data_IF_193143084956
#
_entry.id   IF_193143084956
#
_cell.length_a   1.000
_cell.length_b   1.000
_cell.length_c   1.000
_cell.angle_alpha   90.00
_cell.angle_beta   90.00
_cell.angle_gamma   90.00
#
_symmetry.space_group_name_H-M   'P 1'
#
loop_
_entity.id
_entity.type
_entity.pdbx_description
1 polymer ?
#
# COMPACT_ATOMS: atom_id res chain seq x y z
N UNK A 1 -20.48 9.40 1.62
CA UNK A 1 -20.65 7.95 0.94
C UNK A 1 -20.73 6.79 2.01
N UNK A 2 -20.17 6.62 3.04
CA UNK A 2 -20.73 5.78 3.86
C UNK A 2 -22.42 5.94 4.62
N UNK A 3 -22.85 6.97 4.41
CA UNK A 3 -24.26 7.42 5.03
C UNK A 3 -25.32 6.97 3.94
N UNK A 4 -25.12 7.26 2.52
CA UNK A 4 -25.73 6.67 1.58
C UNK A 4 -26.12 5.34 1.89
N UNK A 5 -25.08 4.07 2.11
CA UNK A 5 -24.77 3.26 1.57
C UNK A 5 -25.78 2.59 3.09
N UNK A 6 -25.37 3.37 4.00
CA UNK A 6 -26.64 2.79 5.39
C UNK A 6 -28.03 3.38 5.09
N UNK A 7 -28.27 4.24 4.70
CA UNK A 7 -29.77 4.39 4.07
C UNK A 7 -30.06 3.94 2.83
N UNK A 8 -29.44 2.99 2.55
CA UNK A 8 -30.13 1.99 1.49
C UNK A 8 -30.66 0.92 1.93
N UNK A 9 -29.32 0.48 3.09
CA UNK A 9 -29.72 -0.89 3.82
C UNK A 9 -30.89 -0.71 4.87
N UNK A 10 -31.01 0.11 5.19
CA UNK A 10 -32.72 0.80 5.72
C UNK A 10 -34.04 0.37 5.06
N UNK A 11 -33.72 0.19 3.38
CA UNK A 11 -35.19 0.77 2.65
C UNK A 11 -35.55 -0.70 2.17
N UNK A 12 -34.05 -1.79 1.94
CA UNK A 12 -34.59 -3.22 1.31
C UNK A 12 -33.94 -3.87 2.09
N UNK A 13 -35.01 -5.07 1.82
CA UNK A 13 -34.54 -6.57 2.20
C UNK A 13 -33.01 -7.30 2.21
N UNK A 14 -32.63 -7.19 0.72
CA UNK A 14 -31.41 -7.41 0.28
C UNK A 14 -30.75 -6.10 -0.06
N UNK A 15 -29.81 -5.39 0.29
CA UNK A 15 -29.03 -3.79 -0.44
C UNK A 15 -28.57 -4.67 -1.96
N UNK A 16 -28.68 -3.82 -2.72
CA UNK A 16 -28.24 -3.70 -4.15
C UNK A 16 -26.63 -3.33 -4.07
N UNK A 17 -26.01 -3.17 -3.00
CA UNK A 17 -24.65 -2.59 -2.95
C UNK A 17 -24.22 -3.13 -1.34
N UNK A 18 -23.29 -3.70 -1.27
CA UNK A 18 -22.64 -4.42 -0.01
C UNK A 18 -21.49 -3.42 0.30
N UNK A 19 -21.21 -2.97 1.31
CA UNK A 19 -19.99 -2.49 1.86
C UNK A 19 -19.27 -3.26 2.34
N UNK A 20 -17.93 -3.23 1.79
CA UNK A 20 -16.77 -3.98 2.05
C UNK A 20 -15.63 -3.66 3.26
N UNK A 21 -15.60 -3.95 4.06
CA UNK A 21 -14.50 -3.66 5.42
C UNK A 21 -13.54 -5.00 5.38
N UNK A 22 -12.37 -4.49 6.20
CA UNK A 22 -11.02 -5.18 6.19
C UNK A 22 -11.32 -6.51 6.51
N UNK A 23 -12.33 -6.95 7.54
CA UNK A 23 -13.14 -7.95 7.57
C UNK A 23 -14.25 -9.32 7.05
N UNK A 24 -14.31 -8.53 5.85
CA UNK A 24 -15.36 -8.99 5.16
C UNK A 24 -14.68 -10.43 4.39
N UNK A 25 -15.66 -11.27 4.64
CA UNK A 25 -15.57 -12.66 4.21
C UNK A 25 -14.21 -12.98 2.39
N UNK A 26 -14.72 -12.15 1.95
CA UNK A 26 -14.76 -11.40 0.10
C UNK A 26 -12.89 -11.75 0.08
N UNK A 27 -12.57 -10.37 1.37
CA UNK A 27 -10.99 -10.27 1.53
C UNK A 27 -9.99 -11.31 1.58
N UNK A 28 -10.43 -12.00 2.56
CA UNK A 28 -9.95 -13.50 2.79
C UNK A 28 -10.13 -14.10 2.14
N UNK A 29 -11.17 -14.54 1.12
CA UNK A 29 -11.63 -15.51 0.31
C UNK A 29 -10.14 -15.00 -0.97
N UNK A 30 -10.50 -13.80 -1.52
CA UNK A 30 -9.06 -13.42 -2.34
C UNK A 30 -7.98 -13.22 -1.62
N UNK A 31 -7.79 -13.26 -0.78
CA UNK A 31 -6.50 -12.62 -0.11
C UNK A 31 -6.16 -14.54 0.19
N UNK A 32 -6.87 -15.39 0.27
CA UNK A 32 -6.28 -16.85 0.44
C UNK A 32 -6.20 -17.64 -1.34
N UNK A 33 -6.91 -16.83 -2.33
CA UNK A 33 -6.73 -17.29 -3.27
C UNK A 33 -5.36 -16.78 -3.69
N UNK A 34 -5.61 -15.67 -3.97
CA UNK A 34 -3.74 -14.92 -4.62
C UNK A 34 -2.66 -16.03 -3.49
N UNK A 35 -2.59 -16.13 -2.46
CA UNK A 35 -1.51 -17.26 -2.29
C UNK A 35 -1.64 -18.64 -2.41
N UNK A 36 -2.86 -18.93 -2.98
CA UNK A 36 -2.28 -20.39 -3.76
C UNK A 36 -2.01 -20.50 -4.98
N UNK A 37 -2.01 -19.60 -5.77
CA UNK A 37 -1.78 -19.21 -7.21
C UNK A 37 -0.63 -18.36 -6.85
N UNK A 38 0.17 -17.25 -6.08
CA UNK A 38 1.13 -17.00 -6.68
C UNK A 38 2.60 -17.56 -5.48
N UNK A 39 2.02 -18.29 -4.32
CA UNK A 39 2.94 -18.50 -3.78
C UNK A 39 3.60 -17.92 -2.84
N UNK A 40 4.13 -18.60 -1.86
CA UNK A 40 5.05 -17.26 -0.95
C UNK A 40 6.73 -16.80 -1.83
N UNK A 41 6.45 -16.32 -2.31
CA UNK A 41 8.15 -15.77 -2.58
C UNK A 41 8.04 -15.36 -4.22
N UNK A 42 6.81 -15.59 -4.85
CA UNK A 42 6.48 -15.20 -6.24
C UNK A 42 5.65 -13.81 -6.53
N UNK A 43 6.01 -12.91 -7.20
CA UNK A 43 5.25 -11.92 -7.41
C UNK A 43 4.55 -12.17 -9.00
N UNK A 44 3.18 -11.55 -9.20
CA UNK A 44 2.92 -11.39 -10.71
C UNK A 44 3.12 -10.33 -11.88
N UNK A 45 3.74 -10.87 -12.48
CA UNK A 45 4.03 -9.99 -13.85
C UNK A 45 2.85 -9.22 -14.65
N UNK A 46 2.61 -8.77 -14.59
CA UNK A 46 1.32 -8.30 -15.72
C UNK A 46 2.14 -7.36 -16.76
N UNK A 47 1.79 -7.20 -17.63
CA UNK A 47 1.89 -6.58 -18.55
C UNK A 47 0.66 -5.46 -18.94
N UNK A 48 0.76 -4.06 -19.24
CA UNK A 48 0.34 -3.44 -19.48
C UNK A 48 0.36 -1.93 -20.75
N UNK A 49 0.24 -2.83 -22.20
CA UNK A 49 0.77 -1.87 -22.80
C UNK A 49 0.40 -1.17 -23.45
N UNK A 50 -1.31 -0.58 -23.38
CA UNK A 50 -1.90 0.74 -23.42
C UNK A 50 -1.63 1.73 -22.56
N UNK A 51 -0.66 1.71 -21.60
CA UNK A 51 -0.52 3.00 -20.43
C UNK A 51 0.56 2.73 -20.24
N UNK A 52 1.50 2.07 -20.32
CA UNK A 52 2.74 1.55 -20.04
C UNK A 52 4.02 2.03 -21.08
N UNK A 53 5.42 2.47 -20.95
CA UNK A 53 6.01 2.18 -22.33
C UNK A 53 6.80 0.99 -22.15
N UNK A 54 7.36 0.31 -23.11
CA UNK A 54 7.63 -0.88 -23.55
C UNK A 54 9.17 -1.06 -22.60
N UNK A 55 9.71 -0.03 -22.03
CA UNK A 55 10.87 -0.03 -21.28
C UNK A 55 10.69 0.34 -19.83
N UNK A 56 9.53 0.49 -19.68
CA UNK A 56 9.05 0.78 -18.25
C UNK A 56 8.45 -0.58 -17.48
N UNK A 57 8.90 -0.24 -16.26
CA UNK A 57 8.60 -1.26 -15.24
C UNK A 57 8.58 -0.82 -14.00
N UNK A 58 7.53 -1.18 -13.71
CA UNK A 58 7.22 -0.58 -11.85
C UNK A 58 6.76 -1.86 -11.21
N UNK A 59 7.92 -1.88 -9.71
CA UNK A 59 7.26 -2.73 -8.85
C UNK A 59 6.56 -2.32 -8.00
N UNK A 60 5.81 -3.33 -7.49
CA UNK A 60 4.79 -2.87 -6.62
C UNK A 60 5.38 -3.19 -5.21
N UNK A 61 5.08 -2.48 -4.42
CA UNK A 61 5.87 -3.11 -2.56
C UNK A 61 4.73 -2.79 -1.79
N UNK A 62 4.46 -3.37 -0.75
CA UNK A 62 3.81 -3.71 0.41
C UNK A 62 4.82 -2.99 0.97
N UNK A 63 5.15 -2.12 2.18
CA UNK A 63 6.34 -2.12 3.17
C UNK A 63 5.56 -1.70 4.54
N UNK A 64 5.85 -2.12 5.40
CA UNK A 64 5.65 -2.23 7.09
C UNK A 64 6.46 -2.28 8.22
N UNK A 65 6.51 -0.94 9.09
CA UNK A 65 7.29 -0.76 9.81
C UNK A 65 6.67 -0.56 11.67
N UNK A 66 6.50 -2.34 11.78
CA UNK A 66 6.21 -2.66 13.20
C UNK A 66 6.76 -1.92 14.43
N UNK A 67 5.69 -1.52 15.38
CA UNK A 67 6.15 -0.83 16.68
C UNK A 67 6.86 -2.06 17.83
N UNK A 68 7.43 -2.47 19.16
CA UNK A 68 7.98 -3.07 19.97
C UNK A 68 6.75 -3.88 19.76
N UNK A 69 5.48 -3.60 20.39
CA UNK A 69 4.47 -4.57 19.95
C UNK A 69 4.12 -5.35 18.98
N UNK A 70 4.76 -5.46 17.78
CA UNK A 70 4.72 -6.07 16.83
C UNK A 70 3.55 -5.55 15.78
N UNK A 71 2.90 -3.99 16.26
CA UNK A 71 1.66 -3.49 15.35
C UNK A 71 1.94 -2.65 14.67
N UNK A 72 1.53 -2.45 12.88
CA UNK A 72 2.36 -1.69 12.28
C UNK A 72 2.08 -0.20 12.92
N UNK A 73 3.66 0.45 12.42
CA UNK A 73 3.08 1.83 12.85
C UNK A 73 3.29 2.81 11.42
N UNK A 74 3.73 1.98 10.60
CA UNK A 74 3.48 2.19 9.17
C UNK A 74 3.10 0.91 8.47
N UNK A 75 2.25 1.27 7.01
CA UNK A 75 1.74 0.26 6.00
C UNK A 75 1.12 0.62 4.97
N UNK A 76 2.17 0.54 4.23
CA UNK A 76 2.09 1.42 3.17
C UNK A 76 2.08 0.67 1.83
N UNK A 77 1.75 0.83 0.61
CA UNK A 77 1.67 0.53 -0.22
C UNK A 77 2.10 1.54 -1.65
N UNK A 78 3.37 1.41 -2.53
CA UNK A 78 3.65 2.01 -3.38
C UNK A 78 3.98 1.63 -4.44
N UNK A 79 4.57 2.32 -5.50
CA UNK A 79 5.25 1.84 -6.85
C UNK A 79 6.68 2.18 -6.64
N UNK A 80 7.82 1.47 -7.61
CA UNK A 80 8.65 2.16 -7.87
C UNK A 80 8.83 2.26 -9.46
N UNK A 81 8.64 3.07 -10.31
CA UNK A 81 9.48 3.22 -11.29
C UNK A 81 10.36 3.50 -12.04
N UNK A 82 10.90 2.34 -12.85
CA UNK A 82 11.98 2.25 -13.99
C UNK A 82 12.02 1.96 -15.40
N UNK A 83 12.64 3.01 -15.83
CA UNK A 83 12.62 3.50 -17.33
C UNK A 83 14.59 2.73 -17.50
N UNK A 84 14.22 2.33 -18.82
CA UNK A 84 15.31 1.69 -19.24
C UNK A 84 16.18 1.05 -18.25
N UNK A 85 16.16 0.41 -17.42
CA UNK A 85 16.60 -0.17 -16.34
C UNK A 85 17.10 0.59 -15.36
N UNK A 86 16.83 2.06 -15.16
CA UNK A 86 16.94 2.78 -14.28
C UNK A 86 16.07 3.40 -13.15
N UNK A 87 16.32 3.73 -11.85
CA UNK A 87 14.80 4.26 -11.10
C UNK A 87 14.66 5.76 -11.48
N UNK A 88 13.38 6.28 -11.41
CA UNK A 88 12.82 7.23 -11.91
C UNK A 88 12.29 7.72 -10.81
N UNK A 89 11.37 7.13 -10.09
CA UNK A 89 11.09 7.95 -8.66
C UNK A 89 9.95 6.69 -7.90
N UNK A 90 9.95 7.35 -6.92
CA UNK A 90 8.84 6.35 -6.04
C UNK A 90 7.55 7.31 -6.17
N UNK A 91 5.96 6.00 -6.57
CA UNK A 91 4.85 6.40 -6.32
C UNK A 91 4.45 6.02 -5.85
N UNK A 92 3.60 7.11 -5.26
CA UNK A 92 1.96 6.86 -4.30
C UNK A 92 1.31 5.92 -4.77
N UNK A 93 0.25 5.18 -3.88
CA UNK A 93 -0.67 4.19 -4.46
C UNK A 93 -1.67 4.93 -5.59
N UNK A 94 -1.77 6.01 -5.04
CA UNK A 94 -2.65 7.19 -5.86
C UNK A 94 -1.97 7.38 -7.48
N UNK A 95 -0.82 7.44 -7.33
CA UNK A 95 -0.13 7.57 -8.66
C UNK A 95 0.07 6.87 -9.51
N UNK A 96 0.41 5.50 -8.90
CA UNK A 96 0.33 3.78 -9.69
C UNK A 96 -0.92 3.79 -10.05
N UNK A 97 -2.17 3.93 -9.38
CA UNK A 97 -2.97 3.80 -9.84
C UNK A 97 -3.41 4.39 -11.22
N UNK A 98 -2.83 5.89 -11.20
CA UNK A 98 -3.36 6.60 -12.14
C UNK A 98 -2.79 6.44 -13.64
N UNK A 99 -1.24 6.25 -12.72
CA UNK A 99 -0.44 6.15 -14.19
C UNK A 99 -0.29 4.87 -15.03
N UNK A 100 -0.70 3.68 -14.31
CA UNK A 100 -0.89 2.52 -14.53
C UNK A 100 -2.41 2.24 -15.18
N UNK A 101 -3.22 3.36 -15.03
CA UNK A 101 -5.09 3.02 -15.34
C UNK A 101 -5.69 1.87 -14.58
N UNK A 102 -5.06 1.46 -13.43
CA UNK A 102 -6.11 0.20 -12.66
C UNK A 102 -6.93 0.74 -12.07
N UNK A 103 -7.28 1.89 -12.28
CA UNK A 103 -8.72 2.79 -11.82
C UNK A 103 -9.69 2.38 -12.88
N UNK A 104 -9.66 2.39 -14.34
CA UNK A 104 -10.41 1.81 -14.85
C UNK A 104 -10.70 0.22 -14.87
N UNK A 105 -11.80 0.38 -15.08
CA UNK A 105 -12.73 -1.26 -15.06
C UNK A 105 -12.02 -2.35 -15.96
N UNK A 106 -11.46 -2.23 -16.76
CA UNK A 106 -10.50 -3.35 -17.78
C UNK A 106 -9.68 -2.87 -18.53
N UNK A 107 -8.62 -3.32 -18.02
CA UNK A 107 -7.30 -3.53 -18.13
C UNK A 107 -7.15 -5.25 -18.22
N UNK A 108 -7.42 -5.52 -19.91
CA UNK A 108 -6.92 -6.75 -19.89
C UNK A 108 -5.47 -7.27 -20.43
N UNK A 109 -5.11 -8.46 -19.84
CA UNK A 109 -3.50 -9.10 -19.67
C UNK A 109 -3.61 -9.59 -21.01
N UNK A 110 -3.39 -8.82 -21.85
CA UNK A 110 -3.18 -9.50 -23.49
C UNK A 110 -1.98 -9.62 -23.61
N UNK A 111 -0.63 -9.38 -22.91
CA UNK A 111 0.77 -8.98 -23.21
C UNK A 111 1.36 -10.59 -22.86
N UNK A 112 2.05 -10.97 -24.36
CA UNK A 112 2.76 -12.30 -23.87
C UNK A 112 4.31 -11.63 -23.59
N UNK A 113 4.56 -11.66 -22.18
CA UNK A 113 5.38 -11.59 -21.58
C UNK A 113 6.51 -12.90 -21.74
N UNK A 114 7.69 -12.12 -22.09
CA UNK A 114 8.60 -13.37 -22.15
C UNK A 114 9.49 -13.59 -21.50
N UNK A 115 10.28 -14.93 -20.81
CA UNK A 115 11.32 -15.07 -19.78
C UNK A 115 12.49 -13.83 -19.64
N UNK A 116 12.49 -13.48 -20.73
CA UNK A 116 13.98 -12.34 -21.01
C UNK A 116 13.06 -11.28 -19.98
N UNK A 117 11.83 -10.55 -20.53
CA UNK A 117 11.08 -9.67 -19.43
C UNK A 117 11.51 -9.78 -18.20
N UNK A 118 10.75 -11.06 -17.65
CA UNK A 118 10.81 -11.45 -16.36
C UNK A 118 12.46 -11.35 -16.10
N UNK A 119 13.54 -12.31 -16.83
CA UNK A 119 14.50 -11.82 -16.64
C UNK A 119 15.51 -10.37 -16.29
N UNK A 120 14.81 -9.60 -16.83
CA UNK A 120 15.21 -8.04 -16.57
C UNK A 120 14.92 -7.30 -15.46
N UNK A 121 13.56 -7.94 -15.50
CA UNK A 121 12.93 -7.28 -13.81
C UNK A 121 13.81 -7.77 -12.79
N UNK A 122 14.08 -9.25 -12.36
CA UNK A 122 14.59 -9.60 -12.02
C UNK A 122 15.83 -9.06 -11.37
N UNK A 123 16.97 -8.63 -12.31
CA UNK A 123 18.23 -8.05 -11.54
C UNK A 123 17.86 -6.92 -11.37
N UNK A 124 16.48 -5.90 -11.50
CA UNK A 124 16.34 -4.65 -10.76
C UNK A 124 15.75 -4.90 -9.35
N UNK A 125 15.62 -6.46 -9.24
CA UNK A 125 15.28 -6.32 -7.77
C UNK A 125 15.88 -5.83 -6.63
N UNK A 126 17.24 -5.99 -7.01
CA UNK A 126 18.60 -5.81 -5.23
C UNK A 126 18.34 -3.98 -5.33
N UNK A 127 18.44 -3.27 -6.13
CA UNK A 127 18.20 -2.12 -6.45
C UNK A 127 16.71 -1.14 -6.15
N UNK A 128 15.82 -2.20 -6.43
CA UNK A 128 14.30 -1.69 -5.80
C UNK A 128 13.71 -1.80 -4.63
N UNK A 129 14.86 -2.93 -3.69
CA UNK A 129 14.35 -3.05 -2.39
C UNK A 129 15.14 -2.23 -1.77
N UNK A 130 17.03 -1.83 -2.63
CA UNK A 130 17.07 -0.43 -1.38
C UNK A 130 16.58 0.90 -1.45
N UNK A 131 15.58 1.25 -2.91
CA UNK A 131 14.89 2.71 -3.04
C UNK A 131 13.72 1.90 -2.31
N UNK A 132 13.28 1.04 -1.80
CA UNK A 132 11.73 0.85 -1.13
C UNK A 132 12.23 1.45 0.39
N UNK A 133 13.16 0.42 0.94
CA UNK A 133 14.06 1.07 2.18
C UNK A 133 13.97 2.39 2.48
N UNK A 134 14.93 3.38 1.41
CA UNK A 134 14.52 4.27 1.57
C UNK A 134 13.24 4.99 1.63
N UNK A 135 12.70 4.92 0.54
CA UNK A 135 11.02 5.39 0.63
C UNK A 135 10.06 5.64 1.71
N UNK A 136 10.57 3.88 2.49
CA UNK A 136 9.99 3.90 3.88
C UNK A 136 10.61 4.95 4.74
N UNK A 137 11.96 4.59 4.92
CA UNK A 137 12.65 5.39 6.00
C UNK A 137 12.06 6.82 6.27
N UNK A 138 12.20 7.35 5.01
CA UNK A 138 11.30 9.12 4.39
C UNK A 138 9.99 9.09 4.98
N UNK A 139 9.34 7.85 4.65
CA UNK A 139 8.00 8.16 5.57
C UNK A 139 7.92 7.84 7.08
N UNK A 140 8.53 7.39 7.12
CA UNK A 140 8.69 7.08 8.84
C UNK A 140 8.99 8.34 9.83
N UNK A 141 10.37 8.89 8.85
CA UNK A 141 10.91 10.14 9.24
C UNK A 141 9.67 11.17 9.83
N UNK A 142 8.85 11.33 8.19
CA UNK A 142 7.77 12.23 8.26
C UNK A 142 6.28 11.99 9.40
N UNK A 143 6.04 10.55 9.44
CA UNK A 143 5.20 10.44 10.40
C UNK A 143 6.02 11.01 12.05
N UNK A 144 7.35 10.20 12.49
CA UNK A 144 7.97 10.34 13.50
C UNK A 144 7.47 12.11 13.76
N UNK A 145 8.15 13.13 12.82
CA UNK A 145 8.00 14.59 13.13
C UNK A 145 6.66 15.04 13.21
N UNK A 146 5.53 14.21 13.20
CA UNK A 146 4.29 15.03 12.80
C UNK A 146 3.99 14.80 14.25
N UNK A 147 4.03 13.42 14.84
CA UNK A 147 3.48 12.25 16.32
C UNK A 147 4.34 13.11 17.51
N UNK A 148 5.87 12.99 17.46
CA UNK A 148 6.48 13.37 18.44
C UNK A 148 5.91 14.77 19.16
N UNK A 149 6.02 15.75 18.22
CA UNK A 149 5.39 17.01 19.04
C UNK A 149 3.88 16.73 19.82
N UNK A 150 2.78 16.21 19.21
CA UNK A 150 1.80 15.64 20.30
C UNK A 150 1.45 14.82 21.48
N UNK A 151 3.19 13.68 21.33
CA UNK A 151 3.27 12.67 22.12
C UNK A 151 3.88 14.08 23.46
N UNK A 152 4.51 14.73 22.77
CA UNK A 152 5.61 16.10 24.13
C UNK A 152 4.32 16.37 24.69
N UNK A 153 3.31 17.37 23.95
CA UNK A 153 2.12 18.04 24.43
C UNK A 153 1.52 17.14 25.33
N UNK A 154 1.04 15.66 25.24
CA UNK A 154 0.44 14.88 26.27
C UNK A 154 1.02 14.48 27.33
N UNK A 155 2.32 13.81 27.07
CA UNK A 155 3.38 13.99 28.20
C UNK A 155 3.26 14.97 29.20
N UNK A 156 3.25 16.31 28.66
CA UNK A 156 3.39 17.81 29.54
C UNK A 156 1.96 17.47 30.37
N UNK A 157 1.43 17.40 29.81
CA UNK A 157 -0.22 17.42 30.37
C UNK A 157 -0.21 16.44 31.64
N UNK A 158 0.57 15.14 31.28
CA UNK A 158 0.63 14.35 32.67
C UNK A 158 1.41 14.54 33.40
N UNK A 159 2.30 14.75 32.89
CA UNK A 159 3.24 15.86 34.28
C UNK A 159 2.95 16.69 35.12
N UNK A 160 2.00 17.52 34.52
CA UNK A 160 1.32 18.91 35.25
C UNK A 160 0.50 18.01 36.19
N UNK A 161 -0.43 17.24 36.00
CA UNK A 161 -1.93 16.11 36.75
C UNK A 161 -0.96 15.50 38.13
N UNK A 162 0.34 15.27 37.01
CA UNK A 162 0.98 13.98 38.41
C UNK A 162 1.50 15.38 39.69
N UNK A 163 2.06 16.13 39.46
CA UNK A 163 2.18 17.37 40.21
C UNK A 163 0.85 17.95 40.95
N UNK A 164 -0.09 18.02 40.74
CA UNK A 164 -1.06 18.80 41.45
C UNK A 164 -1.61 18.01 42.18
N UNK A 165 -1.67 16.63 42.00
CA UNK A 165 -1.53 15.05 42.65
C UNK A 165 -0.79 15.32 43.86
N UNK A 166 -0.01 15.06 44.02
CA UNK A 166 1.46 14.83 44.53
C UNK A 166 1.25 16.43 45.70
N UNK A 167 0.70 17.35 45.74
CA UNK A 167 0.46 18.81 46.37
C UNK A 167 -1.07 18.71 47.47
N UNK A 168 -1.85 17.69 47.06
CA UNK A 168 -2.83 17.01 47.88
C UNK A 168 -2.33 16.37 48.67
#
# INVERSE_FOLDING_TARGET
>A
MKRSMQNNMAETTWPKVQYLWKQHPLFTWVNDKGGLLYGRGEAPFVGIPDKMKPEETIFIVAGSIPNKRSTPLVDEWFGLQYENGKFIKSLSMNELLVHTGFRSTKIPNNTSLTEADVAAAEKLLPDAVEHAKQYLDGYYQSYQSHINPLLDEELDKLAELETRHKSY
#
